data_IF_914489031728
#
_entry.id   IF_914489031728
#
_cell.length_a   1.000
_cell.length_b   1.000
_cell.length_c   1.000
_cell.angle_alpha   90.00
_cell.angle_beta   90.00
_cell.angle_gamma   90.00
#
_symmetry.space_group_name_H-M   'P 1'
#
loop_
_entity.id
_entity.type
_entity.pdbx_description
1 polymer ?
#
# COMPACT_ATOMS: atom_id res chain seq x y z
N UNK A 1 6.65 -0.13 24.12
CA UNK A 1 6.70 -1.02 23.05
C UNK A 1 7.93 -1.43 22.69
N UNK A 2 8.74 -2.31 24.05
CA UNK A 2 10.13 -3.28 23.98
C UNK A 2 9.44 -4.35 23.08
N UNK A 3 8.57 -5.08 23.60
CA UNK A 3 8.43 -6.54 22.79
C UNK A 3 8.15 -6.31 21.02
N UNK A 4 7.08 -5.43 20.73
CA UNK A 4 7.15 -5.59 19.36
C UNK A 4 8.64 -4.92 18.32
N UNK A 5 9.01 -3.90 18.91
CA UNK A 5 10.75 -4.42 18.67
C UNK A 5 11.56 -5.03 18.53
N UNK A 6 11.26 -5.46 19.70
CA UNK A 6 12.32 -7.28 19.69
C UNK A 6 11.84 -8.42 18.71
N UNK A 7 11.03 -8.44 18.68
CA UNK A 7 10.28 -9.16 17.78
C UNK A 7 10.64 -8.94 16.23
N UNK A 8 10.34 -7.75 15.54
CA UNK A 8 10.80 -6.76 14.48
C UNK A 8 13.22 -6.93 14.17
N UNK A 9 13.33 -7.03 15.46
CA UNK A 9 14.97 -6.73 15.60
C UNK A 9 15.00 -8.56 15.05
N UNK A 10 14.48 -9.33 16.10
CA UNK A 10 14.71 -10.76 16.00
C UNK A 10 14.46 -11.29 14.07
N UNK A 11 13.83 -10.87 13.37
CA UNK A 11 12.99 -11.46 12.19
C UNK A 11 13.91 -10.60 11.30
N UNK A 12 14.41 -9.26 11.50
CA UNK A 12 15.00 -8.59 10.50
C UNK A 12 16.47 -9.08 9.52
N UNK A 13 17.07 -9.95 10.32
CA UNK A 13 18.66 -10.41 9.72
C UNK A 13 18.10 -11.61 8.90
N UNK A 14 17.16 -11.95 8.81
CA UNK A 14 16.36 -13.26 7.78
C UNK A 14 16.33 -12.09 6.41
N UNK A 15 16.20 -10.94 6.15
CA UNK A 15 15.37 -10.20 5.09
C UNK A 15 16.98 -9.25 4.70
N UNK A 16 18.00 -8.92 5.19
CA UNK A 16 18.92 -8.33 5.23
C UNK A 16 19.65 -8.70 4.34
N UNK A 17 20.64 -8.06 3.83
CA UNK A 17 21.65 -8.82 2.83
C UNK A 17 22.50 -9.95 3.08
N UNK A 18 22.03 -10.85 2.28
CA UNK A 18 22.83 -12.27 2.94
C UNK A 18 21.72 -13.54 3.41
N UNK A 19 20.30 -12.89 3.76
CA UNK A 19 19.17 -13.86 4.33
C UNK A 19 18.42 -14.26 3.15
N UNK A 20 17.82 -15.27 3.58
CA UNK A 20 16.43 -16.30 2.55
C UNK A 20 15.43 -15.45 2.01
N UNK A 21 15.34 -14.46 2.63
CA UNK A 21 14.26 -13.66 2.20
C UNK A 21 14.87 -11.90 1.48
N UNK A 22 16.39 -11.90 1.62
CA UNK A 22 16.46 -10.66 0.71
C UNK A 22 15.60 -9.80 -0.22
N UNK A 23 15.23 -10.68 -1.31
CA UNK A 23 14.11 -10.40 -1.97
C UNK A 23 13.07 -9.53 -1.43
N UNK A 24 12.08 -10.36 0.01
CA UNK A 24 11.20 -9.11 0.42
C UNK A 24 11.39 -8.07 1.43
N UNK A 25 13.12 -7.42 1.43
CA UNK A 25 13.66 -6.68 2.40
C UNK A 25 12.61 -5.11 1.86
N UNK A 26 12.33 -4.95 0.57
CA UNK A 26 11.78 -3.36 0.93
C UNK A 26 10.10 -3.80 1.11
N UNK A 27 9.92 -4.57 1.66
CA UNK A 27 8.19 -5.22 2.25
C UNK A 27 8.18 -5.51 3.92
N UNK A 28 9.79 -5.78 4.06
CA UNK A 28 9.46 -5.62 5.22
C UNK A 28 10.18 -4.53 5.88
N UNK A 29 11.27 -3.78 4.91
CA UNK A 29 11.74 -2.28 5.84
C UNK A 29 10.48 -1.25 5.44
N UNK A 30 9.24 -1.31 4.58
CA UNK A 30 8.22 -0.64 4.23
C UNK A 30 7.22 -0.31 5.71
N UNK A 31 7.35 -2.19 5.75
CA UNK A 31 6.67 -2.39 6.93
C UNK A 31 7.18 -2.28 8.60
N UNK A 32 8.63 -2.36 8.91
CA UNK A 32 9.18 -1.37 10.11
C UNK A 32 9.06 -0.13 10.07
N UNK A 33 9.49 0.41 8.91
CA UNK A 33 9.54 1.94 8.92
C UNK A 33 7.93 2.78 9.35
N UNK A 34 7.06 2.00 9.07
CA UNK A 34 4.83 2.19 9.27
C UNK A 34 4.86 2.20 10.60
N UNK A 35 5.63 1.04 11.10
CA UNK A 35 5.47 0.84 12.57
C UNK A 35 6.45 1.89 13.68
N UNK A 36 7.51 1.90 13.16
CA UNK A 36 8.65 2.77 14.11
C UNK A 36 9.36 3.71 13.37
N UNK A 37 10.05 4.66 14.45
CA UNK A 37 10.68 5.49 13.53
C UNK A 37 12.27 5.13 13.16
N UNK A 38 12.90 5.73 12.17
CA UNK A 38 13.85 5.39 12.04
C UNK A 38 14.62 5.62 12.82
N UNK A 39 15.61 5.29 13.10
CA UNK A 39 16.89 5.01 14.28
C UNK A 39 18.07 5.90 13.53
N UNK A 40 17.68 6.76 12.59
CA UNK A 40 18.84 6.97 11.95
C UNK A 40 19.10 8.80 12.65
N UNK A 41 19.62 9.09 12.82
CA UNK A 41 20.07 10.64 12.81
C UNK A 41 20.98 11.62 12.25
N UNK A 42 21.08 12.38 11.74
CA UNK A 42 22.04 13.72 11.29
C UNK A 42 23.13 13.85 12.16
N UNK A 43 24.13 13.12 11.73
CA UNK A 43 25.55 13.20 12.73
C UNK A 43 25.81 14.53 12.46
N UNK A 44 25.82 15.57 10.92
CA UNK A 44 26.89 16.65 10.13
C UNK A 44 25.56 17.83 10.10
N UNK A 45 26.03 19.01 10.15
CA UNK A 45 25.13 20.03 9.82
C UNK A 45 24.71 20.17 8.73
N UNK A 46 23.34 20.48 8.71
CA UNK A 46 22.20 20.62 7.58
C UNK A 46 22.30 22.16 7.32
N UNK A 47 21.65 22.62 6.01
CA UNK A 47 21.23 23.89 5.79
C UNK A 47 19.84 23.94 6.00
N UNK A 48 19.24 22.87 5.98
CA UNK A 48 17.59 23.15 6.21
C UNK A 48 17.21 21.78 7.35
N UNK A 49 16.69 21.76 8.64
CA UNK A 49 16.36 20.44 9.01
C UNK A 49 14.88 20.50 8.98
N UNK A 50 14.30 19.31 7.90
CA UNK A 50 12.71 19.17 7.66
C UNK A 50 12.26 18.21 9.09
N UNK A 51 11.26 18.51 9.77
CA UNK A 51 10.71 17.28 10.85
C UNK A 51 9.91 16.45 10.06
N UNK A 52 9.65 16.73 8.44
CA UNK A 52 8.69 15.46 7.90
C UNK A 52 9.58 14.50 7.22
N UNK A 53 8.74 13.47 8.21
CA UNK A 53 9.29 11.92 7.75
C UNK A 53 8.49 11.75 6.51
N UNK A 54 9.05 11.90 5.37
CA UNK A 54 8.48 11.82 3.60
C UNK A 54 8.21 10.19 3.42
N UNK A 55 8.70 9.19 4.21
CA UNK A 55 8.54 7.79 4.49
C UNK A 55 6.75 7.34 4.71
N UNK A 56 6.79 7.93 5.64
CA UNK A 56 5.54 8.24 6.56
C UNK A 56 4.17 8.95 6.00
N UNK A 57 4.19 10.05 5.65
CA UNK A 57 3.31 10.73 5.14
C UNK A 57 2.91 10.16 3.54
N UNK A 58 3.64 9.67 3.00
CA UNK A 58 4.15 8.77 1.75
C UNK A 58 2.78 7.25 1.84
N UNK A 59 3.46 6.70 2.88
CA UNK A 59 1.96 5.63 3.46
C UNK A 59 0.45 6.30 4.10
N UNK A 60 0.57 7.52 4.90
CA UNK A 60 -0.08 7.76 5.04
C UNK A 60 -1.52 8.35 3.49
N UNK A 61 -0.84 8.54 2.71
CA UNK A 61 -1.36 9.47 1.62
C UNK A 61 -1.94 7.83 0.89
N UNK A 62 -1.17 6.46 0.74
CA UNK A 62 -1.56 5.77 0.30
C UNK A 62 -2.90 5.12 0.87
N UNK A 63 -2.86 4.65 1.97
CA UNK A 63 -3.68 4.56 3.22
C UNK A 63 -4.75 5.48 2.73
N UNK A 64 -5.22 6.53 2.55
CA UNK A 64 -6.12 7.66 2.52
C UNK A 64 -6.83 7.27 0.90
N UNK A 65 -5.82 6.86 -0.33
CA UNK A 65 -6.55 6.34 -1.76
C UNK A 65 -6.89 4.45 -1.62
N UNK A 66 -6.66 3.96 -0.29
CA UNK A 66 -7.57 2.71 -0.75
C UNK A 66 -9.20 2.93 -0.30
N UNK A 67 -9.78 3.51 0.05
CA UNK A 67 -10.72 3.32 0.11
C UNK A 67 -11.49 4.24 -1.06
N UNK A 68 -10.69 5.19 -1.66
CA UNK A 68 -11.37 5.63 -2.96
C UNK A 68 -11.12 4.91 -4.33
N UNK A 69 -9.85 3.64 -4.20
CA UNK A 69 -9.93 2.83 -5.16
C UNK A 69 -10.67 1.84 -5.02
N UNK A 70 -11.65 1.33 -4.08
CA UNK A 70 -12.09 0.41 -3.85
C UNK A 70 -13.76 0.87 -3.99
N UNK A 71 -13.78 2.12 -4.03
CA UNK A 71 -15.08 2.70 -4.59
C UNK A 71 -14.99 3.14 -5.90
N UNK A 72 -13.65 3.09 -6.92
CA UNK A 72 -13.86 3.44 -8.12
C UNK A 72 -13.58 1.97 -8.62
N UNK A 73 -13.10 0.76 -8.27
CA UNK A 73 -13.18 -0.53 -8.63
C UNK A 73 -14.95 -1.18 -8.61
N UNK A 74 -15.73 -0.62 -7.62
CA UNK A 74 -17.09 -1.04 -7.93
C UNK A 74 -17.65 -0.43 -9.06
N UNK A 75 -17.75 1.20 -8.70
CA UNK A 75 -18.61 2.08 -9.72
C UNK A 75 -17.81 2.13 -10.64
N UNK A 76 -16.51 1.86 -11.73
CA UNK A 76 -16.12 0.99 -13.09
C UNK A 76 -17.18 -0.27 -13.50
N UNK A 77 -17.46 -1.22 -12.61
CA UNK A 77 -18.25 -2.91 -12.50
C UNK A 77 -19.76 -1.70 -12.73
N UNK A 78 -20.26 -1.05 -11.96
CA UNK A 78 -21.43 -0.59 -12.02
C UNK A 78 -21.73 0.18 -13.48
N UNK A 79 -21.05 0.60 -13.63
CA UNK A 79 -21.08 1.27 -15.37
C UNK A 79 -21.14 0.80 -16.18
N UNK A 80 -20.31 -0.81 -16.19
CA UNK A 80 -20.48 -1.69 -17.60
C UNK A 80 -21.70 -2.59 -17.37
N UNK A 81 -22.11 -2.82 -16.61
CA UNK A 81 -23.23 -3.38 -15.97
C UNK A 81 -24.37 -2.60 -16.19
N UNK A 82 -24.69 -1.76 -15.94
CA UNK A 82 -25.70 -0.70 -16.21
C UNK A 82 -25.56 -0.01 -17.96
N UNK A 83 -24.38 0.10 -18.76
CA UNK A 83 -24.76 -0.06 -19.88
C UNK A 83 -25.06 -1.17 -20.53
N UNK A 84 -24.59 -2.42 -20.13
CA UNK A 84 -25.31 -3.33 -20.78
C UNK A 84 -26.98 -3.91 -20.19
N UNK A 85 -27.43 -3.04 -19.02
CA UNK A 85 -28.91 -2.67 -18.95
C UNK A 85 -29.11 -4.36 -18.07
N UNK A 86 -27.60 -4.94 -17.63
CA UNK A 86 -28.34 -6.39 -16.83
C UNK A 86 -27.30 -5.59 -15.27
N UNK A 87 -27.99 -5.78 -14.30
CA UNK A 87 -28.01 -5.58 -12.68
C UNK A 87 -28.23 -3.99 -12.63
N UNK A 88 -28.84 -3.47 -12.98
CA UNK A 88 -28.92 -2.14 -12.89
C UNK A 88 -29.24 -1.45 -11.91
N UNK A 89 -29.58 -2.14 -10.34
CA UNK A 89 -29.66 -2.02 -9.11
C UNK A 89 -28.85 -1.38 -8.08
N UNK A 90 -28.04 -0.89 -7.50
CA UNK A 90 -27.02 -0.87 -6.70
C UNK A 90 -26.70 -1.71 -6.31
N UNK A 91 -27.05 -3.00 -5.59
CA UNK A 91 -26.81 -4.01 -5.00
C UNK A 91 -27.08 -5.33 -5.40
N UNK A 92 -27.99 -5.33 -6.77
CA UNK A 92 -27.45 -6.84 -7.57
C UNK A 92 -26.15 -6.80 -8.03
N UNK A 93 -25.80 -8.03 -7.85
CA UNK A 93 -24.54 -8.40 -8.07
C UNK A 93 -23.16 -7.64 -7.61
N UNK A 94 -23.26 -7.08 -6.26
CA UNK A 94 -22.30 -6.19 -6.15
C UNK A 94 -20.93 -6.78 -5.99
N UNK A 95 -21.01 -8.53 -6.27
CA UNK A 95 -19.43 -8.96 -6.03
C UNK A 95 -19.47 -9.17 -7.61
N UNK A 96 -20.32 -9.30 -8.72
CA UNK A 96 -19.86 -9.11 -10.01
C UNK A 96 -19.20 -8.11 -10.36
N UNK A 97 -19.84 -6.93 -10.11
CA UNK A 97 -19.27 -5.32 -10.19
C UNK A 97 -18.12 -5.36 -10.18
N UNK A 98 -17.90 -5.92 -8.53
CA UNK A 98 -16.17 -5.87 -7.93
C UNK A 98 -15.39 -6.57 -8.94
N UNK A 99 -15.70 -7.58 -9.16
CA UNK A 99 -14.17 -8.59 -9.98
C UNK A 99 -14.48 -7.65 -11.31
N UNK A 100 -15.66 -7.44 -11.97
CA UNK A 100 -15.50 -6.70 -13.46
C UNK A 100 -14.61 -5.65 -13.36
N UNK A 101 -14.75 -4.78 -12.45
CA UNK A 101 -13.98 -3.98 -12.23
C UNK A 101 -12.40 -4.09 -11.87
N UNK A 102 -12.30 -5.04 -10.97
CA UNK A 102 -10.65 -5.35 -10.92
C UNK A 102 -9.95 -5.86 -11.91
N UNK A 103 -10.39 -6.50 -12.70
CA UNK A 103 -10.06 -7.35 -13.54
C UNK A 103 -9.53 -5.74 -14.84
N UNK A 104 -10.10 -4.47 -14.98
CA UNK A 104 -10.28 -3.63 -15.63
C UNK A 104 -9.51 -2.71 -15.45
N UNK A 105 -9.12 -2.55 -14.17
CA UNK A 105 -8.51 -1.25 -13.15
C UNK A 105 -7.33 -1.80 -12.73
N UNK A 106 -6.63 -3.20 -12.72
CA UNK A 106 -5.64 -4.09 -12.39
C UNK A 106 -4.82 -3.62 -13.42
N UNK A 107 -4.52 -3.98 -14.37
CA UNK A 107 -3.62 -4.08 -15.62
C UNK A 107 -3.42 -2.21 -15.77
N UNK A 108 -4.00 -1.60 -15.41
CA UNK A 108 -4.02 -0.31 -15.49
C UNK A 108 -2.87 0.31 -14.65
N UNK A 109 -3.51 -0.02 -12.99
CA UNK A 109 -2.37 0.28 -12.50
C UNK A 109 -1.19 -0.94 -12.55
N UNK A 110 -0.88 -1.89 -12.69
CA UNK A 110 0.28 -1.91 -12.70
C UNK A 110 1.49 -1.33 -13.96
N UNK A 111 0.25 -1.27 -15.34
CA UNK A 111 1.39 -0.03 -16.04
C UNK A 111 1.96 1.14 -15.57
N UNK A 112 1.24 1.30 -14.58
CA UNK A 112 1.29 2.63 -14.00
C UNK A 112 2.37 3.22 -12.87
N UNK A 113 2.71 1.87 -12.43
CA UNK A 113 3.28 1.78 -11.22
C UNK A 113 4.61 0.37 -11.88
N UNK A 114 4.78 -0.28 -12.91
CA UNK A 114 6.11 -0.98 -13.32
C UNK A 114 6.98 0.35 -14.15
#
# INVERSE_FOLDING_TARGET
>A
MKFLRNILDSVKPNFEKGGKFEKYFPVFDGFETFLFVPNHVTHNGSHIRDSIDLKRTMITVVLALMPCLLFGLWNTGHQHFLALGEMTDRGEGFMDKILFGLIMVLPIIAVSYT
#
